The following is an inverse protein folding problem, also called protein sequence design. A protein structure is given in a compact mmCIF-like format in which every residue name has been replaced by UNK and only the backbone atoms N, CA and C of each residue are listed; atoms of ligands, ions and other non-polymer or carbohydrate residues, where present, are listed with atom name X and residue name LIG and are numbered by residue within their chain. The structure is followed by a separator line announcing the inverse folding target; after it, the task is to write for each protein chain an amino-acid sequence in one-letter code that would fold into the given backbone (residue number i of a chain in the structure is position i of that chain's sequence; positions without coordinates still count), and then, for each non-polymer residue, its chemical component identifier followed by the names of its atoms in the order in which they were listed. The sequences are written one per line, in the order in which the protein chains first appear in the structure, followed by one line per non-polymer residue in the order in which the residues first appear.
data_IF_212382572465
#
_entry.id   IF_212382572465
#
_cell.length_a   1.000
_cell.length_b   1.000
_cell.length_c   1.000
_cell.angle_alpha   90.00
_cell.angle_beta   90.00
_cell.angle_gamma   90.00
#
_symmetry.space_group_name_H-M   'P 1'
#
loop_
_entity.id
_entity.type
_entity.pdbx_description
1 polymer ?
#
# COMPACT_ATOMS: atom_id res chain seq x y z
N UNK A 1 12.28 -10.30 -9.20
CA UNK A 1 13.16 -11.68 -8.61
C UNK A 1 12.21 -11.84 -7.13
N UNK A 2 12.95 -13.05 -7.13
CA UNK A 2 11.84 -13.97 -5.54
C UNK A 2 13.55 -13.86 -4.36
N UNK A 3 13.98 -12.46 -3.71
CA UNK A 3 15.60 -12.30 -3.19
C UNK A 3 15.27 -13.10 -1.90
N UNK A 4 16.35 -13.78 -1.24
CA UNK A 4 16.39 -14.27 0.12
C UNK A 4 17.12 -13.38 0.87
N UNK A 5 16.50 -12.35 1.22
CA UNK A 5 17.06 -11.21 2.02
C UNK A 5 15.81 -11.05 3.32
N UNK A 6 16.39 -11.76 4.48
CA UNK A 6 16.07 -11.71 5.82
C UNK A 6 14.64 -11.80 5.87
N UNK A 7 13.97 -11.18 6.39
CA UNK A 7 12.07 -11.07 6.73
C UNK A 7 12.11 -10.93 5.31
N UNK A 8 12.18 -10.65 4.18
CA UNK A 8 11.73 -10.15 3.08
C UNK A 8 10.93 -11.63 2.54
N UNK A 9 9.12 -11.71 2.18
CA UNK A 9 8.05 -12.20 1.39
C UNK A 9 7.68 -12.00 0.41
N UNK A 10 8.06 -12.80 -0.85
CA UNK A 10 7.45 -11.91 -2.28
C UNK A 10 6.03 -12.34 -1.91
N UNK A 11 5.28 -14.03 -1.30
CA UNK A 11 4.15 -14.08 -1.21
C UNK A 11 3.54 -12.87 -0.34
N UNK A 12 4.12 -12.22 0.38
CA UNK A 12 3.15 -10.74 1.30
C UNK A 12 3.04 -10.05 0.53
N UNK A 13 4.13 -9.72 0.12
CA UNK A 13 4.18 -8.42 -0.76
C UNK A 13 3.04 -8.32 -2.01
N UNK A 14 2.98 -9.90 -2.21
CA UNK A 14 2.03 -9.58 -3.45
C UNK A 14 0.67 -9.85 -2.64
N UNK A 15 0.33 -10.53 -1.86
CA UNK A 15 -1.29 -9.97 -0.55
C UNK A 15 -1.05 -8.67 -0.65
N UNK A 16 -0.23 -7.76 0.17
CA UNK A 16 -0.49 -6.57 0.28
C UNK A 16 -0.46 -5.31 -0.99
N UNK A 17 -0.02 -5.84 -2.02
CA UNK A 17 -0.24 -5.39 -3.38
C UNK A 17 -1.60 -5.42 -3.76
N UNK A 18 -2.31 -6.52 -3.60
CA UNK A 18 -3.55 -6.61 -4.07
C UNK A 18 -4.30 -5.91 -3.64
N UNK A 19 -4.66 -5.81 -2.14
CA UNK A 19 -5.17 -5.20 -1.04
C UNK A 19 -5.12 -3.92 -1.16
N UNK A 20 -3.89 -3.15 -1.21
CA UNK A 20 -3.98 -1.84 -1.85
C UNK A 20 -4.60 -1.34 -3.15
N UNK A 21 -4.35 -2.18 -4.40
CA UNK A 21 -4.64 -1.81 -5.57
C UNK A 21 -6.23 -2.08 -5.38
N UNK A 22 -6.88 -3.21 -4.78
CA UNK A 22 -8.60 -3.19 -4.57
C UNK A 22 -9.11 -1.92 -3.39
N UNK A 23 -8.69 -1.05 -2.47
CA UNK A 23 -8.62 -0.42 -1.76
C UNK A 23 -8.76 0.84 -2.80
N UNK A 24 -7.30 1.56 -3.56
CA UNK A 24 -7.54 2.14 -4.11
C UNK A 24 -8.57 3.17 -5.10
N UNK A 25 -9.09 1.56 -6.03
CA UNK A 25 -9.68 2.06 -6.44
C UNK A 25 -11.01 2.02 -5.68
N UNK A 26 -11.53 1.16 -4.90
CA UNK A 26 -12.77 1.62 -4.15
C UNK A 26 -13.20 2.82 -3.29
N UNK A 27 -11.84 3.33 -3.03
CA UNK A 27 -11.35 4.73 -2.69
C UNK A 27 -11.83 6.03 -3.72
N UNK A 28 -11.24 5.64 -4.89
CA UNK A 28 -11.24 6.42 -5.96
C UNK A 28 -12.38 6.52 -6.26
N UNK A 29 -13.43 5.29 -6.56
CA UNK A 29 -14.56 5.70 -6.69
C UNK A 29 -15.80 6.36 -5.88
N UNK A 30 -15.40 5.77 -4.39
CA UNK A 30 -16.48 6.73 -3.34
C UNK A 30 -15.95 8.39 -3.80
N UNK A 31 -14.82 8.75 -4.09
CA UNK A 31 -14.50 10.22 -4.15
C UNK A 31 -15.07 10.55 -5.35
N UNK A 32 -15.47 10.15 -6.30
CA UNK A 32 -16.57 10.33 -7.59
C UNK A 32 -15.40 10.49 -8.42
N UNK A 33 -14.24 9.79 -8.53
CA UNK A 33 -13.94 9.46 -10.05
C UNK A 33 -14.39 8.62 -11.01
N UNK A 34 -14.31 8.54 -12.10
CA UNK A 34 -14.92 7.78 -13.23
C UNK A 34 -13.99 6.61 -13.45
N UNK A 35 -13.19 6.67 -13.60
CA UNK A 35 -12.05 5.82 -14.38
C UNK A 35 -10.98 5.96 -13.32
N UNK A 36 -11.30 4.26 -12.12
CA UNK A 36 -10.49 4.00 -10.77
C UNK A 36 -9.46 2.66 -11.55
N UNK A 37 -9.42 2.12 -12.52
CA UNK A 37 -8.99 1.22 -12.79
C UNK A 37 -7.46 1.42 -12.96
N UNK A 38 -6.86 2.54 -13.03
CA UNK A 38 -5.53 3.16 -13.22
C UNK A 38 -4.99 3.33 -12.06
N UNK A 39 -5.63 3.12 -10.46
CA UNK A 39 -5.90 3.67 -9.03
C UNK A 39 -5.50 2.27 -8.81
N UNK A 40 -6.16 1.28 -9.62
CA UNK A 40 -6.03 -0.06 -9.29
C UNK A 40 -4.56 -1.00 -9.60
N UNK A 41 -4.64 -0.43 -10.42
CA UNK A 41 -3.12 -0.87 -11.11
C UNK A 41 -1.81 -0.01 -10.45
N UNK A 42 -1.83 0.99 -10.32
CA UNK A 42 -0.89 2.09 -9.59
C UNK A 42 -0.74 1.59 -8.20
N UNK A 43 -1.42 1.40 -7.24
CA UNK A 43 -1.32 0.58 -6.12
C UNK A 43 -1.07 -0.81 -5.97
N UNK A 44 -1.17 -1.42 -6.99
CA UNK A 44 -0.53 -2.89 -7.26
C UNK A 44 0.60 -2.50 -7.28
N UNK A 45 1.35 -1.70 -8.02
CA UNK A 45 2.52 -2.09 -8.69
C UNK A 45 3.28 -0.59 -7.40
N UNK A 46 2.65 -0.03 -6.69
CA UNK A 46 3.13 1.11 -5.76
C UNK A 46 4.87 0.33 -5.38
N UNK A 47 4.73 -0.87 -5.18
CA UNK A 47 5.81 -1.69 -3.79
C UNK A 47 7.18 -2.37 -4.58
N UNK A 48 6.69 -2.28 -6.14
CA UNK A 48 7.05 -3.16 -7.01
C UNK A 48 9.08 -3.25 -7.40
N UNK A 49 9.41 -2.53 -6.75
CA UNK A 49 10.55 -2.07 -6.76
C UNK A 49 11.38 -2.81 -5.45
N UNK A 50 10.67 -3.44 -4.45
CA UNK A 50 11.11 -4.09 -3.45
C UNK A 50 11.65 -5.00 -3.61
N UNK A 51 11.11 -6.04 -4.61
CA UNK A 51 11.65 -7.09 -4.34
C UNK A 51 12.85 -7.27 -5.78
N UNK A 52 13.15 -5.91 -6.26
CA UNK A 52 14.31 -6.19 -7.28
C UNK A 52 15.92 -5.27 -5.55
N UNK A 53 14.99 -4.62 -5.18
CA UNK A 53 16.34 -3.62 -4.31
C UNK A 53 16.63 -4.85 -3.36
N UNK A 54 15.94 -5.45 -2.57
CA UNK A 54 16.31 -6.71 -2.02
C UNK A 54 17.00 -7.53 -2.34
N UNK A 55 17.23 -7.71 -3.77
CA UNK A 55 18.01 -8.39 -4.40
C UNK A 55 19.88 -8.16 -4.86
N UNK A 56 19.75 -6.79 -5.44
CA UNK A 56 20.78 -5.74 -5.57
C UNK A 56 21.31 -4.97 -4.32
N UNK A 57 20.59 -5.29 -3.27
CA UNK A 57 21.24 -4.60 -2.04
C UNK A 57 21.18 -5.67 -0.71
N UNK A 58 20.90 -6.77 -0.57
CA UNK A 58 20.30 -7.65 0.17
C UNK A 58 21.00 -7.38 1.63
N UNK A 59 22.53 -6.95 2.09
CA UNK A 59 22.94 -6.57 2.95
C UNK A 59 22.26 -5.46 3.58
N UNK A 60 21.87 -4.25 2.84
CA UNK A 60 21.45 -3.14 3.26
C UNK A 60 19.80 -3.15 3.67
N UNK A 61 19.19 -3.99 2.76
CA UNK A 61 17.48 -4.11 2.73
C UNK A 61 17.42 -5.20 3.93
N UNK A 62 17.76 -6.17 4.44
CA UNK A 62 18.20 -7.12 5.56
C UNK A 62 18.00 -6.06 6.32
N UNK A 63 19.02 -5.42 6.50
CA UNK A 63 18.62 -4.17 7.88
C UNK A 63 17.41 -3.30 8.11
N UNK A 64 17.35 -2.81 6.94
CA UNK A 64 16.15 -2.12 6.63
C UNK A 64 14.97 -2.67 7.16
N UNK A 65 14.51 -3.68 6.61
CA UNK A 65 13.32 -5.00 7.21
C UNK A 65 13.56 -5.15 8.52
N UNK A 66 14.74 -5.76 9.37
CA UNK A 66 14.40 -5.72 10.64
C UNK A 66 14.26 -4.64 11.16
N UNK A 67 14.56 -3.42 10.93
CA UNK A 67 14.70 -2.18 11.45
C UNK A 67 12.55 -1.53 11.45
N UNK A 68 12.59 -2.19 10.55
CA UNK A 68 10.96 -1.84 10.34
C UNK A 68 10.40 -1.99 11.31
N UNK A 69 10.44 -3.30 12.30
CA UNK A 69 10.06 -3.82 13.68
C UNK A 69 8.26 -3.63 13.54
N UNK A 70 7.80 -4.71 13.07
CA UNK A 70 6.59 -5.00 12.09
C UNK A 70 5.91 -3.87 11.67
N UNK A 71 6.19 -2.96 11.54
CA UNK A 71 5.92 -1.45 10.40
C UNK A 71 5.60 -0.20 11.94
N UNK A 72 6.26 -0.37 13.04
CA UNK A 72 6.65 0.83 13.67
C UNK A 72 7.38 2.08 12.60
N UNK A 73 8.36 2.11 11.92
CA UNK A 73 8.63 2.65 10.81
C UNK A 73 8.41 1.87 9.74
N UNK A 74 7.99 2.93 9.13
CA UNK A 74 8.25 2.97 7.62
C UNK A 74 8.80 2.45 6.87
N UNK A 75 9.16 1.87 5.89
CA UNK A 75 10.33 1.75 5.20
C UNK A 75 10.62 2.43 4.38
N UNK A 76 9.99 3.58 3.26
CA UNK A 76 10.31 4.40 2.58
C UNK A 76 11.25 5.77 3.42
N UNK A 77 10.90 5.83 5.14
CA UNK A 77 11.53 6.58 5.99
C UNK A 77 12.90 5.84 5.90
N UNK A 78 12.87 4.65 6.44
CA UNK A 78 14.42 3.88 6.50
C UNK A 78 15.26 4.05 5.41
N UNK A 79 14.35 4.13 4.32
CA UNK A 79 15.13 3.82 2.75
C UNK A 79 15.95 5.28 1.97
N UNK A 80 15.27 6.14 2.87
CA UNK A 80 15.12 7.94 2.82
C UNK A 80 16.70 8.13 3.30
N UNK A 81 16.82 7.74 4.74
CA UNK A 81 17.80 7.72 5.74
C UNK A 81 18.66 7.44 4.88
N UNK A 82 19.01 6.08 4.65
CA UNK A 82 20.29 5.45 4.28
C UNK A 82 20.37 5.44 2.66
N UNK A 83 19.79 6.29 2.10
CA UNK A 83 20.17 5.92 0.76
C UNK A 83 19.63 6.99 -0.13
N UNK A 84 19.33 8.15 0.56
CA UNK A 84 18.41 9.22 0.05
C UNK A 84 17.45 9.35 -1.16
N UNK A 85 16.39 8.02 -1.06
CA UNK A 85 15.89 7.91 -1.70
C UNK A 85 15.16 6.93 -1.33
N UNK A 86 13.50 6.47 -2.11
CA UNK A 86 12.69 5.57 -1.21
C UNK A 86 12.36 4.45 -2.30
N UNK A 87 11.50 3.44 -2.13
CA UNK A 87 11.41 2.30 -3.43
C UNK A 87 10.05 3.28 -4.34
N UNK A 88 9.16 3.95 -3.51
CA UNK A 88 8.52 4.36 -3.96
C UNK A 88 8.84 5.73 -5.50
N UNK A 89 9.92 5.96 -5.38
CA UNK A 89 10.62 6.63 -6.39
C UNK A 89 11.78 5.54 -7.11
N UNK A 90 11.83 4.83 -6.54
CA UNK A 90 12.69 3.68 -7.55
C UNK A 90 11.84 2.73 -8.46
N UNK A 91 10.05 2.84 -7.86
CA UNK A 91 9.28 2.39 -9.10
C UNK A 91 8.55 3.00 -10.00
N UNK A 92 8.31 4.70 -9.51
CA UNK A 92 8.50 5.21 -10.52
C UNK A 92 9.39 5.72 -11.95
N UNK A 93 10.60 5.29 -11.17
CA UNK A 93 11.60 5.35 -12.37
C UNK A 93 11.20 3.86 -13.11
N UNK A 94 10.95 3.15 -12.64
CA UNK A 94 10.89 2.03 -13.40
C UNK A 94 9.62 1.57 -14.13
N UNK A 95 8.27 2.38 -13.61
CA UNK A 95 6.95 2.53 -14.92
C UNK A 95 7.16 3.01 -15.84
N UNK A 96 7.99 4.44 -15.57
CA UNK A 96 8.74 5.27 -16.88
C UNK A 96 9.63 4.55 -17.86
N UNK A 97 10.45 3.54 -17.41
CA UNK A 97 10.88 2.94 -18.34
C UNK A 97 10.28 1.75 -19.10
N UNK A 98 9.56 1.15 -18.66
CA UNK A 98 8.19 0.47 -18.99
C UNK A 98 7.18 0.97 -20.02
N UNK A 99 7.58 2.69 -20.29
CA UNK A 99 6.42 3.45 -20.99
C UNK A 99 5.20 3.24 -20.66
N UNK A 100 5.12 3.41 -19.33
CA UNK A 100 3.79 3.34 -18.89
C UNK A 100 3.37 4.88 -19.05
N UNK A 101 2.33 5.39 -19.23
CA UNK A 101 1.70 6.91 -18.45
C UNK A 101 2.88 7.39 -17.51
N UNK A 102 2.88 9.14 -17.56
CA UNK A 102 3.71 9.65 -16.63
C UNK A 102 2.34 9.30 -15.45
N UNK A 103 1.54 9.15 -14.98
CA UNK A 103 0.41 9.70 -14.39
C UNK A 103 0.23 8.10 -13.25
N UNK A 104 0.96 6.86 -13.81
CA UNK A 104 1.15 6.24 -13.33
C UNK A 104 2.64 6.45 -12.06
N UNK A 105 3.48 7.18 -12.90
CA UNK A 105 4.72 7.36 -12.00
C UNK A 105 4.79 8.18 -10.86
N UNK A 106 3.47 9.32 -11.11
CA UNK A 106 3.35 10.32 -9.87
C UNK A 106 2.25 9.55 -9.06
N UNK A 107 1.28 8.68 -9.47
CA UNK A 107 0.59 7.81 -8.48
C UNK A 107 1.78 6.66 -7.52
N UNK A 108 2.12 6.14 -8.30
CA UNK A 108 3.46 5.34 -7.69
C UNK A 108 4.17 5.98 -6.50
N UNK A 109 4.70 7.06 -6.62
CA UNK A 109 5.28 7.73 -6.13
C UNK A 109 4.74 8.08 -5.05
N UNK A 110 3.70 8.27 -4.84
CA UNK A 110 2.87 9.27 -3.99
C UNK A 110 2.75 8.79 -2.18
N UNK A 111 3.27 7.39 -2.05
CA UNK A 111 3.16 6.81 -1.08
C UNK A 111 3.97 7.24 -0.25
N UNK A 112 5.39 7.40 -0.48
CA UNK A 112 6.77 8.13 0.11
C UNK A 112 6.26 9.68 0.51
N UNK A 113 5.42 10.56 0.05
CA UNK A 113 5.32 11.83 0.72
C UNK A 113 3.67 11.86 0.85
N UNK A 114 3.44 10.82 2.54
CA UNK A 114 2.05 10.60 2.79
C UNK A 114 1.28 12.29 3.15
N UNK A 115 2.30 12.90 3.87
CA UNK A 115 1.49 14.20 4.22
C UNK A 115 1.37 15.16 3.05
N UNK A 116 1.59 14.94 1.97
CA UNK A 116 1.29 15.93 0.64
C UNK A 116 -0.21 15.49 0.46
N UNK A 117 -0.37 14.08 0.14
CA UNK A 117 -1.06 13.38 -1.03
C UNK A 117 -2.05 13.38 0.06
N UNK A 118 -2.65 13.16 1.67
CA UNK A 118 -3.16 13.60 2.52
C UNK A 118 -3.88 14.85 2.44
N UNK A 119 -2.63 15.69 2.50
CA UNK A 119 -3.29 17.20 2.82
C UNK A 119 -4.08 17.58 1.30
N UNK A 120 -3.69 17.18 0.12
CA UNK A 120 -4.64 17.51 -1.23
C UNK A 120 -5.62 16.77 -2.04
N UNK A 121 -5.95 15.93 -0.91
CA UNK A 121 -7.50 14.76 -1.35
C UNK A 121 -8.33 15.66 -2.10
N UNK A 122 -8.52 16.95 -1.70
CA UNK A 122 -8.88 17.65 -2.60
C UNK A 122 -8.86 17.98 -4.26
N UNK A 123 -7.69 18.09 -4.65
CA UNK A 123 -7.08 18.67 -5.48
C UNK A 123 -6.71 17.37 -6.93
N UNK A 124 -6.55 16.12 -5.66
CA UNK A 124 -5.66 14.83 -6.22
C UNK A 124 -6.38 13.87 -5.57
N UNK A 125 -7.60 13.61 -6.17
CA UNK A 125 -8.47 12.59 -5.14
C UNK A 125 -7.59 11.14 -5.57
N UNK A 126 -7.16 10.70 -6.60
CA UNK A 126 -6.14 9.53 -7.42
C UNK A 126 -4.98 9.40 -6.73
N UNK A 127 -4.05 10.59 -6.34
CA UNK A 127 -2.89 10.25 -5.53
C UNK A 127 -3.20 9.72 -3.75
N UNK A 128 -4.27 10.65 -3.57
CA UNK A 128 -4.73 10.39 -2.03
C UNK A 128 -5.29 8.71 -2.03
N UNK A 129 -5.65 8.22 -3.37
CA UNK A 129 -6.41 7.02 -2.67
C UNK A 129 -5.25 6.12 -2.87
N UNK A 130 -4.25 6.13 -3.93
CA UNK A 130 -3.19 5.16 -4.16
C UNK A 130 -2.31 5.49 -2.60
N UNK A 131 -1.80 6.88 -1.93
CA UNK A 131 -0.87 7.01 -1.26
C UNK A 131 -0.94 6.80 0.23
N UNK A 132 -2.69 6.54 0.81
CA UNK A 132 -3.42 6.26 1.73
C UNK A 132 -3.51 4.64 1.59
N UNK A 133 -3.84 3.72 0.46
CA UNK A 133 -3.76 2.38 0.41
C UNK A 133 -2.43 1.54 0.93
N UNK A 134 -1.41 2.56 0.81
CA UNK A 134 -0.03 2.55 1.57
C UNK A 134 -0.30 2.07 3.36
N UNK A 135 -1.42 3.24 3.74
CA UNK A 135 -1.50 2.51 4.72
C UNK A 135 -2.46 1.18 5.74
N UNK A 136 -2.66 0.58 4.55
CA UNK A 136 -3.47 -0.64 4.92
C UNK A 136 -2.49 -1.65 5.92
N UNK A 137 -3.19 -2.86 6.57
CA UNK A 137 -1.88 -3.22 7.79
C UNK A 137 -1.68 -4.51 6.65
N UNK A 138 -0.41 -4.42 7.01
CA UNK A 138 0.22 -5.58 6.22
C UNK A 138 -0.17 -6.51 6.39
N UNK A 139 -0.14 -8.00 5.83
CA UNK A 139 -0.62 -9.14 5.93
C UNK A 139 -0.27 -9.64 6.78
N UNK A 140 0.86 -9.83 7.59
CA UNK A 140 1.62 -10.75 8.38
C UNK A 140 2.17 -9.22 10.02
N UNK A 141 1.84 -8.08 9.75
CA UNK A 141 2.24 -7.21 11.20
C UNK A 141 1.19 -7.91 12.11
N UNK A 142 1.58 -7.88 13.12
CA UNK A 142 1.12 -8.20 14.15
C UNK A 142 0.21 -6.67 14.91
N UNK A 143 0.77 -6.07 14.30
CA UNK A 143 -0.03 -4.67 14.83
C UNK A 143 -0.04 -3.84 13.49
N UNK A 144 -1.21 -2.57 13.55
CA UNK A 144 -1.35 -2.03 12.45
C UNK A 144 -0.92 -0.36 12.98
N UNK A 145 0.33 -0.40 13.06
CA UNK A 145 0.58 1.11 13.36
C UNK A 145 0.52 2.50 12.74
N UNK A 146 0.04 1.80 11.88
CA UNK A 146 -0.54 3.09 10.94
C UNK A 146 -2.09 3.41 10.73
N UNK A 147 -2.70 2.37 11.82
CA UNK A 147 -4.50 2.61 11.77
C UNK A 147 -4.98 3.87 12.16
N UNK A 148 -4.71 4.77 13.09
CA UNK A 148 -5.51 5.86 13.65
C UNK A 148 -5.02 7.14 12.47
N UNK A 149 -3.51 6.84 11.74
CA UNK A 149 -3.54 8.01 10.68
C UNK A 149 -4.47 7.57 9.38
N UNK A 150 -5.15 6.01 9.12
CA UNK A 150 -5.25 5.73 7.95
C UNK A 150 -7.00 6.23 8.44
N UNK A 151 -7.74 5.45 9.84
CA UNK A 151 -8.58 5.80 9.88
C UNK A 151 -8.90 7.45 9.74
N UNK A 152 -8.55 8.35 10.68
CA UNK A 152 -8.52 9.92 10.53
C UNK A 152 -8.44 10.69 8.65
N UNK A 153 -7.46 9.70 7.85
CA UNK A 153 -7.14 10.10 6.65
C UNK A 153 -8.48 9.54 5.75
N UNK A 154 -8.67 8.84 6.45
CA UNK A 154 -9.90 8.19 5.42
C UNK A 154 -11.45 9.03 5.76
N UNK A 155 -11.89 9.48 6.86
CA UNK A 155 -12.76 9.70 7.72
C UNK A 155 -12.80 11.59 6.98
N UNK A 156 -11.84 12.55 7.17
CA UNK A 156 -11.34 13.29 6.67
C UNK A 156 -12.04 13.70 4.99
N UNK A 157 -11.46 12.43 4.20
CA UNK A 157 -12.01 12.48 3.10
C UNK A 157 -13.11 11.92 2.11
N UNK A 158 -13.70 11.25 3.50
CA UNK A 158 -15.29 10.74 2.99
C UNK A 158 -16.19 10.82 4.02
N UNK A 159 -16.49 12.03 4.59
CA UNK A 159 -17.55 12.46 6.21
C UNK A 159 -18.52 11.40 6.11
N UNK A 160 -18.92 11.46 4.45
CA UNK A 160 -20.70 10.88 4.31
C UNK A 160 -20.15 9.13 3.74
N UNK A 161 -19.22 8.96 3.74
CA UNK A 161 -18.56 7.66 3.31
C UNK A 161 -19.39 6.60 3.48
N UNK A 162 -19.13 5.22 3.23
CA UNK A 162 -19.27 4.00 3.79
C UNK A 162 -18.83 3.92 5.10
N UNK A 163 -19.19 3.15 6.06
CA UNK A 163 -18.52 2.64 7.10
C UNK A 163 -17.33 2.15 6.61
N UNK A 164 -16.03 2.15 7.56
CA UNK A 164 -14.50 1.57 6.75
C UNK A 164 -15.22 -0.50 7.12
N UNK A 165 -15.60 -0.87 7.99
CA UNK A 165 -15.91 -1.89 8.03
C UNK A 165 -16.67 -2.58 6.74
N UNK A 166 -17.87 -1.87 6.10
CA UNK A 166 -18.20 -1.91 4.71
C UNK A 166 -17.47 -2.21 4.13
N UNK A 167 -16.71 -1.24 3.76
CA UNK A 167 -15.30 -0.61 2.56
C UNK A 167 -14.65 -2.00 2.67
N UNK A 168 -14.04 -2.36 3.64
CA UNK A 168 -13.34 -4.03 4.16
C UNK A 168 -13.98 -4.87 3.84
N UNK A 169 -15.15 -5.21 4.32
CA UNK A 169 -15.69 -6.35 4.00
C UNK A 169 -15.78 -6.24 1.84
N UNK A 170 -15.94 -5.16 1.35
CA UNK A 170 -15.52 -5.18 0.09
C UNK A 170 -14.64 -5.73 -0.63
N UNK A 171 -13.52 -5.15 -0.23
CA UNK A 171 -12.20 -5.67 -0.54
C UNK A 171 -11.81 -6.64 -0.16
N UNK A 172 -12.35 -7.14 0.63
CA UNK A 172 -11.81 -8.73 1.18
C UNK A 172 -12.69 -9.62 0.09
N UNK A 173 -13.75 -9.41 0.13
CA UNK A 173 -14.71 -10.40 -0.96
C UNK A 173 -13.78 -9.97 -2.62
N UNK A 174 -13.49 -9.43 -2.99
CA UNK A 174 -13.10 -9.17 -4.05
C UNK A 174 -11.85 -9.45 -3.93
N UNK A 175 -11.02 -9.38 -2.69
CA UNK A 175 -9.65 -10.03 -2.97
C UNK A 175 -9.54 -11.38 -3.03
N UNK A 176 -10.56 -12.60 -2.07
CA UNK A 176 -11.09 -13.57 -2.51
C UNK A 176 -11.14 -14.21 -4.07
N UNK A 177 -11.65 -13.52 -4.60
CA UNK A 177 -12.61 -13.56 -6.05
C UNK A 177 -11.07 -13.47 -7.51
N UNK A 178 -10.31 -12.38 -6.87
CA UNK A 178 -9.31 -11.98 -7.65
C UNK A 178 -7.84 -12.29 -7.93
N UNK A 179 -7.90 -12.63 -6.06
CA UNK A 179 -6.64 -13.45 -5.72
C UNK A 179 -6.22 -14.74 -6.60
N UNK A 180 -6.90 -15.86 -7.54
CA UNK A 180 -6.98 -16.77 -7.53
C UNK A 180 -6.15 -16.63 -9.32
N UNK A 181 -6.53 -15.70 -9.97
CA UNK A 181 -6.32 -15.11 -11.21
C UNK A 181 -4.52 -14.57 -11.00
N UNK A 182 -4.69 -14.13 -10.22
CA UNK A 182 -3.16 -13.23 -9.81
C UNK A 182 -1.98 -14.44 -9.43
N UNK A 183 -2.61 -15.43 -8.96
CA UNK A 183 -2.04 -16.66 -7.97
C UNK A 183 -1.33 -16.07 -6.78
N UNK A 184 -1.86 -15.17 -6.41
CA UNK A 184 -1.87 -14.65 -5.04
C UNK A 184 -2.40 -15.26 -3.82
N UNK A 185 -1.93 -15.87 -3.01
CA UNK A 185 -2.55 -16.80 -1.69
C UNK A 185 -3.73 -16.20 -0.68
N UNK A 186 -4.28 -16.16 0.18
CA UNK A 186 -4.92 -16.16 0.94
C UNK A 186 -4.18 -15.23 2.41
N UNK A 187 -4.47 -13.90 2.42
CA UNK A 187 -3.38 -13.23 3.96
C UNK A 187 -4.07 -14.28 5.29
N UNK A 188 -3.76 -14.13 5.90
CA UNK A 188 -3.44 -14.59 7.59
C UNK A 188 -4.87 -14.05 8.29
N UNK A 189 -5.13 -13.19 8.29
CA UNK A 189 -5.75 -12.20 8.77
C UNK A 189 -7.09 -11.11 7.57
N UNK A 190 -8.27 -11.39 7.48
CA UNK A 190 -8.98 -9.68 6.60
C UNK A 190 -8.76 -8.63 6.87
N UNK A 191 -9.33 -7.83 6.08
CA UNK A 191 -9.27 -5.79 6.49
C UNK A 191 -10.14 -6.37 7.87
N UNK A 192 -11.15 -6.20 7.37
CA UNK A 192 -12.07 -6.87 8.23
C UNK A 192 -11.89 -6.95 10.26
N UNK A 193 -10.98 -8.28 9.70
CA UNK A 193 -10.67 -9.08 11.17
C UNK A 193 -8.84 -7.63 11.72
N UNK A 194 -8.32 -7.29 10.69
CA UNK A 194 -7.29 -6.18 11.49
C UNK A 194 -8.31 -4.85 12.07
N UNK A 195 -9.16 -4.56 11.83
CA UNK A 195 -9.86 -3.31 12.09
C UNK A 195 -10.28 -3.89 12.90
N UNK A 196 -11.30 -5.01 13.44
CA UNK A 196 -11.62 -5.53 14.74
C UNK A 196 -10.56 -6.09 16.04
N UNK A 197 -9.59 -6.46 15.42
CA UNK A 197 -8.22 -6.79 16.00
C UNK A 197 -7.95 -5.87 17.24
N UNK A 198 -7.89 -4.49 17.05
CA UNK A 198 -7.21 -3.35 17.65
C UNK A 198 -8.41 -2.42 17.95
N UNK A 199 -9.55 -2.97 18.10
CA UNK A 199 -11.23 -2.03 18.71
C UNK A 199 -11.04 -2.85 20.06
N UNK A 200 -10.24 -3.65 20.38
CA UNK A 200 -11.14 -4.69 21.36
C UNK A 200 -10.20 -3.85 22.90
N UNK A 201 -10.08 -3.69 24.06
CA UNK A 201 -9.88 -3.28 25.35
C UNK A 201 -8.87 -4.27 25.60
N UNK A 202 -7.65 -3.87 25.92
CA UNK A 202 -6.44 -5.06 26.54
C UNK A 202 -7.26 -5.02 28.07
#
# INVERSE_FOLDING_TARGET
PNPKCGPFDLKRLWQDSLRRGLFARALGKQLGMKDAEDLFAAALLQDMAIPLLANELPQQYEDLLKRRQDGEFRLTSLEEDAFGWNHGQAAAEMSRSWSLPEEFSVLIQAHGDLETAIADVKTSPGTFSVAVSSLLPAANDDMWHDRDRFVSAYQAACPDGAPLEELFATIDAQFEEFAPVLKVGSPAKTLVECLQAEAAPA
#
